data_IF_216295519087
#
_entry.id   IF_216295519087
#
_cell.length_a   1.000
_cell.length_b   1.000
_cell.length_c   1.000
_cell.angle_alpha   90.00
_cell.angle_beta   90.00
_cell.angle_gamma   90.00
#
_symmetry.space_group_name_H-M   'P 1'
#
loop_
_entity.id
_entity.type
_entity.pdbx_description
1 polymer ?
#
# COMPACT_ATOMS: atom_id res chain seq x y z
N UNK A 1 -3.73 -37.86 -35.07
CA UNK A 1 -3.15 -36.75 -35.56
C UNK A 1 -3.90 -35.45 -34.89
N UNK A 2 -2.86 -34.54 -33.73
CA UNK A 2 -3.67 -33.72 -33.05
C UNK A 2 -2.97 -32.23 -34.16
N UNK A 3 -3.91 -31.40 -34.21
CA UNK A 3 -3.57 -30.29 -35.25
C UNK A 3 -4.14 -29.38 -34.70
N UNK A 4 -3.48 -28.60 -33.65
CA UNK A 4 -4.29 -27.00 -33.05
C UNK A 4 -4.55 -26.11 -33.83
N UNK A 5 -5.32 -25.25 -33.71
CA UNK A 5 -5.95 -24.17 -34.06
C UNK A 5 -6.29 -23.36 -33.01
N UNK A 6 -5.84 -22.09 -32.46
CA UNK A 6 -5.73 -21.23 -31.68
C UNK A 6 -6.89 -20.37 -31.49
N UNK A 7 -7.88 -20.59 -30.51
CA UNK A 7 -9.02 -19.13 -30.28
C UNK A 7 -8.26 -18.18 -28.98
N UNK A 8 -7.58 -17.42 -29.76
CA UNK A 8 -7.40 -15.93 -29.11
C UNK A 8 -8.49 -15.67 -28.08
N UNK A 9 -8.28 -16.20 -26.73
CA UNK A 9 -9.46 -15.53 -25.79
C UNK A 9 -9.49 -14.33 -25.94
N UNK A 10 -10.10 -13.25 -26.46
CA UNK A 10 -10.15 -11.53 -25.96
C UNK A 10 -9.71 -11.60 -24.68
N UNK A 11 -8.31 -10.84 -24.37
CA UNK A 11 -8.43 -10.04 -23.02
C UNK A 11 -9.24 -9.19 -22.72
N UNK A 12 -10.34 -9.50 -21.66
CA UNK A 12 -10.95 -8.47 -21.43
C UNK A 12 -10.71 -7.22 -20.56
N UNK A 13 -10.66 -6.03 -21.93
CA UNK A 13 -9.96 -4.75 -21.52
C UNK A 13 -10.65 -4.38 -20.29
N UNK A 14 -10.31 -4.51 -19.05
CA UNK A 14 -10.63 -4.17 -17.51
C UNK A 14 -11.16 -2.73 -17.67
N UNK A 15 -12.39 -2.11 -17.93
CA UNK A 15 -13.24 -0.91 -17.79
C UNK A 15 -12.73 -0.61 -16.68
N UNK A 16 -11.28 0.56 -16.49
CA UNK A 16 -10.45 1.71 -16.45
C UNK A 16 -11.67 3.05 -15.65
N UNK A 17 -11.62 2.72 -14.16
CA UNK A 17 -12.47 3.76 -13.44
C UNK A 17 -11.18 4.02 -12.59
N UNK A 18 -11.09 5.27 -12.97
CA UNK A 18 -9.97 6.17 -13.13
C UNK A 18 -9.26 6.97 -11.74
N UNK A 19 -9.94 6.41 -11.01
CA UNK A 19 -10.00 7.15 -9.03
C UNK A 19 -8.80 6.96 -8.71
N UNK A 20 -8.36 5.71 -8.17
CA UNK A 20 -7.37 5.69 -7.06
C UNK A 20 -6.74 4.27 -6.85
N UNK A 21 -5.99 3.73 -7.96
CA UNK A 21 -5.23 2.55 -8.24
C UNK A 21 -3.79 2.69 -7.53
N UNK A 22 -3.38 3.85 -6.92
CA UNK A 22 -1.89 3.60 -6.59
C UNK A 22 -1.06 2.88 -5.57
N UNK A 23 -2.13 2.31 -4.25
CA UNK A 23 -1.74 1.90 -3.80
C UNK A 23 -1.53 0.11 -4.00
N UNK A 24 -2.09 -0.11 -5.38
CA UNK A 24 -2.04 -1.93 -5.81
C UNK A 24 -0.32 -1.77 -6.24
N UNK A 25 0.16 -0.76 -7.27
CA UNK A 25 1.07 -0.87 -7.85
C UNK A 25 2.63 -0.67 -6.87
N UNK A 26 2.64 0.35 -5.88
CA UNK A 26 3.20 0.46 -5.07
C UNK A 26 3.38 -0.96 -4.16
N UNK A 27 2.78 -1.43 -3.81
CA UNK A 27 2.73 -2.59 -2.53
C UNK A 27 3.19 -3.67 -3.28
N UNK A 28 2.65 -3.78 -4.69
CA UNK A 28 3.03 -5.14 -5.89
C UNK A 28 4.80 -5.06 -5.78
N UNK A 29 4.88 -3.95 -6.10
CA UNK A 29 6.49 -3.56 -6.95
C UNK A 29 7.38 -3.45 -5.17
N UNK A 30 6.86 -3.11 -4.36
CA UNK A 30 7.45 -3.33 -3.01
C UNK A 30 7.15 -4.96 -2.86
N UNK A 31 6.51 -5.62 -2.52
CA UNK A 31 6.39 -6.62 -2.21
C UNK A 31 7.39 -7.86 -3.43
N UNK A 32 7.59 -7.31 -4.63
CA UNK A 32 8.41 -7.92 -5.60
C UNK A 32 9.88 -7.83 -5.20
N UNK A 33 10.30 -6.71 -4.39
CA UNK A 33 11.66 -6.27 -4.19
C UNK A 33 11.61 -6.88 -3.43
N UNK A 34 11.06 -7.05 -2.34
CA UNK A 34 11.44 -7.52 -0.96
C UNK A 34 11.91 -9.34 -1.35
N UNK A 35 12.88 -9.79 0.18
CA UNK A 35 13.04 -11.14 -0.05
C UNK A 35 12.05 -11.62 0.60
N UNK A 36 11.60 -13.29 -0.03
CA UNK A 36 10.63 -14.04 -0.29
C UNK A 36 10.29 -14.02 1.69
N UNK A 37 11.07 -13.63 2.88
CA UNK A 37 10.48 -13.60 4.24
C UNK A 37 10.06 -12.40 4.51
N UNK A 38 10.27 -11.08 3.51
CA UNK A 38 9.78 -9.86 3.97
C UNK A 38 8.42 -9.69 4.60
N UNK A 39 8.21 -9.19 4.97
CA UNK A 39 6.74 -8.79 5.42
C UNK A 39 6.17 -7.13 5.46
N UNK A 40 5.25 -6.67 5.14
CA UNK A 40 4.78 -5.59 4.57
C UNK A 40 3.27 -5.78 5.08
N UNK A 41 3.03 -4.39 6.24
CA UNK A 41 1.78 -4.18 7.08
C UNK A 41 1.66 -3.01 5.90
N UNK A 42 0.68 -3.29 5.19
CA UNK A 42 -0.31 -2.25 4.49
C UNK A 42 -1.65 -1.92 5.01
N UNK A 43 -2.22 -0.49 4.57
CA UNK A 43 -3.29 0.17 5.49
C UNK A 43 -3.69 0.76 4.42
N UNK A 44 -4.88 0.86 4.27
CA UNK A 44 -6.00 1.41 3.89
C UNK A 44 -7.59 1.81 4.80
N UNK A 45 -8.11 3.14 4.51
CA UNK A 45 -9.31 2.95 5.00
C UNK A 45 -10.54 1.99 3.55
N UNK A 46 -10.21 1.73 2.98
CA UNK A 46 -11.23 1.17 1.93
C UNK A 46 -10.69 -0.09 1.43
N UNK A 47 -10.98 -1.22 1.73
CA UNK A 47 -11.00 -2.88 1.26
C UNK A 47 -10.83 -3.21 -0.35
N UNK A 48 -11.65 -2.62 -0.73
CA UNK A 48 -12.03 -2.64 -1.96
C UNK A 48 -11.02 -1.84 -2.71
N UNK A 49 -10.28 -1.11 -2.58
CA UNK A 49 -9.01 -1.10 -3.12
C UNK A 49 -8.35 -2.14 -3.30
N UNK A 50 -7.75 -2.17 -2.22
CA UNK A 50 -6.94 -3.98 -1.67
C UNK A 50 -7.18 -5.02 -2.83
N UNK A 51 -8.61 -5.14 -2.75
CA UNK A 51 -8.90 -6.42 -3.63
C UNK A 51 -8.89 -6.16 -5.26
N UNK A 52 -8.92 -5.38 -5.81
CA UNK A 52 -8.62 -5.22 -7.18
C UNK A 52 -7.15 -5.61 -7.41
N UNK A 53 -6.47 -5.31 -6.89
CA UNK A 53 -4.56 -5.92 -6.99
C UNK A 53 -4.33 -7.02 -6.45
N UNK A 54 -5.63 -7.19 -5.40
CA UNK A 54 -5.30 -9.09 -4.96
C UNK A 54 -4.78 -10.19 -5.97
N UNK A 55 -5.99 -10.35 -6.47
CA UNK A 55 -5.34 -10.94 -8.40
C UNK A 55 -4.37 -10.81 -8.46
N UNK A 56 -3.19 -9.64 -8.73
CA UNK A 56 -2.14 -9.93 -9.49
C UNK A 56 -1.20 -9.84 -8.17
N UNK A 57 -1.49 -9.97 -7.43
CA UNK A 57 -0.26 -10.13 -6.02
C UNK A 57 -0.42 -11.96 -5.97
N UNK A 58 -0.70 -12.74 -5.80
CA UNK A 58 -1.48 -13.68 -5.70
C UNK A 58 -0.46 -14.23 -7.00
N UNK A 59 -1.41 -13.86 -8.13
CA UNK A 59 -0.46 -14.09 -9.34
C UNK A 59 0.99 -14.40 -9.66
N UNK A 60 1.29 -13.85 -8.76
CA UNK A 60 2.85 -12.74 -8.57
C UNK A 60 3.51 -13.84 -7.26
N UNK A 61 2.97 -14.33 -6.72
CA UNK A 61 3.09 -15.68 -5.67
C UNK A 61 3.61 -14.64 -4.58
N UNK A 62 3.46 -13.46 -4.19
CA UNK A 62 3.86 -12.30 -3.09
C UNK A 62 2.56 -12.01 -1.90
N UNK A 63 1.63 -13.01 -2.18
CA UNK A 63 0.69 -12.37 -1.27
C UNK A 63 0.89 -12.90 0.17
N UNK A 64 1.79 -13.69 0.22
CA UNK A 64 2.19 -14.35 1.80
C UNK A 64 2.98 -13.47 2.67
N UNK A 65 3.34 -12.15 1.98
CA UNK A 65 4.03 -11.11 2.47
C UNK A 65 3.49 -10.40 3.13
N UNK A 66 2.42 -9.73 2.64
CA UNK A 66 1.16 -9.00 2.70
C UNK A 66 0.46 -9.31 4.10
N UNK A 67 0.56 -8.57 4.70
CA UNK A 67 -0.55 -8.15 5.99
C UNK A 67 -1.37 -7.26 5.93
N UNK A 68 -2.89 -7.04 4.93
CA UNK A 68 -3.52 -5.90 4.86
C UNK A 68 -4.46 -5.53 6.39
N UNK A 69 -4.77 -4.39 7.01
CA UNK A 69 -5.81 -4.09 7.84
C UNK A 69 -6.60 -2.58 6.94
N UNK A 70 -7.64 -3.30 6.90
CA UNK A 70 -8.53 -2.04 6.78
C UNK A 70 -8.67 -1.42 7.62
N UNK A 71 -8.33 0.11 8.03
CA UNK A 71 -8.34 0.89 9.35
C UNK A 71 -7.95 2.23 8.96
N UNK A 72 -8.54 3.01 9.69
CA UNK A 72 -7.87 4.52 9.64
C UNK A 72 -5.85 4.27 10.20
N UNK A 73 -4.91 4.66 9.26
CA UNK A 73 -3.50 4.00 9.57
C UNK A 73 -3.23 4.97 10.70
N UNK A 74 -3.41 6.04 11.33
CA UNK A 74 -3.16 6.65 12.52
C UNK A 74 -3.62 5.31 14.13
N UNK A 75 -4.69 4.71 13.76
CA UNK A 75 -5.32 4.04 15.10
C UNK A 75 -4.38 2.85 15.01
N UNK A 76 -3.66 1.79 14.14
CA UNK A 76 -3.01 0.50 13.91
C UNK A 76 -1.76 1.95 14.08
N UNK A 77 -0.98 2.57 14.17
CA UNK A 77 0.35 3.22 14.55
C UNK A 77 0.40 3.52 16.04
N UNK A 78 -0.94 4.26 16.49
CA UNK A 78 -1.35 3.88 18.03
C UNK A 78 -1.14 2.77 18.61
N UNK A 79 -1.66 1.52 18.09
CA UNK A 79 -1.24 -0.03 18.48
C UNK A 79 -0.08 -0.47 18.50
N UNK A 80 0.30 -0.21 17.02
CA UNK A 80 1.79 -0.54 17.32
C UNK A 80 3.18 -0.10 17.94
N UNK A 81 2.89 1.21 18.49
CA UNK A 81 3.27 1.87 19.73
C UNK A 81 3.26 1.30 21.11
N UNK A 82 2.19 0.81 20.88
CA UNK A 82 1.56 0.17 22.50
C UNK A 82 2.20 -1.25 22.55
N UNK A 83 3.34 -1.62 21.54
CA UNK A 83 4.02 -3.29 21.62
C UNK A 83 5.33 -2.41 21.37
N UNK A 84 5.95 -2.73 21.88
CA UNK A 84 7.77 -2.72 22.05
C UNK A 84 8.46 -3.27 21.29
N UNK A 85 8.07 -4.50 20.36
CA UNK A 85 8.57 -4.92 19.65
C UNK A 85 8.52 -4.39 18.45
N UNK A 86 7.69 -3.54 18.12
CA UNK A 86 7.85 -2.72 16.99
C UNK A 86 8.06 -1.08 16.89
N UNK A 87 8.85 -0.54 17.78
CA UNK A 87 9.59 0.31 18.38
C UNK A 87 11.23 0.05 17.43
N UNK A 88 11.68 0.89 16.50
CA UNK A 88 13.10 0.97 16.21
C UNK A 88 13.01 -0.46 15.16
N UNK A 89 11.44 -0.84 14.70
CA UNK A 89 11.64 -2.46 13.99
C UNK A 89 11.97 -2.12 12.51
N UNK A 90 11.09 -1.42 11.72
CA UNK A 90 10.50 -1.00 10.71
C UNK A 90 12.09 -0.40 9.81
N UNK A 91 12.18 -0.87 8.90
CA UNK A 91 13.21 -0.84 7.71
C UNK A 91 12.96 0.72 6.72
N UNK A 92 11.45 0.17 6.43
CA UNK A 92 11.06 1.32 5.17
C UNK A 92 9.55 1.68 5.33
N UNK A 93 9.12 3.18 5.35
CA UNK A 93 8.02 3.35 5.62
C UNK A 93 7.44 4.53 3.98
N UNK A 94 6.03 4.08 4.18
CA UNK A 94 6.00 4.90 2.89
C UNK A 94 4.41 5.35 2.89
N UNK A 95 4.20 6.51 2.94
CA UNK A 95 3.17 7.52 3.52
C UNK A 95 2.43 8.33 2.47
N UNK A 96 1.62 7.78 2.02
CA UNK A 96 0.56 8.56 0.69
C UNK A 96 -0.84 9.11 0.88
N UNK A 97 -0.53 9.94 2.43
CA UNK A 97 -1.95 10.65 2.73
C UNK A 97 -2.26 12.23 2.91
N UNK A 98 -2.97 12.81 3.24
CA UNK A 98 -2.92 14.18 3.34
C UNK A 98 -2.02 14.63 4.25
N UNK A 99 -1.22 16.24 3.47
CA UNK A 99 -0.04 17.16 4.06
C UNK A 99 -0.45 17.33 5.34
N UNK A 100 -2.01 17.61 5.80
CA UNK A 100 -2.41 18.24 6.99
C UNK A 100 -2.13 17.19 8.16
N UNK A 101 -2.47 15.97 7.69
CA UNK A 101 -1.97 14.89 8.89
C UNK A 101 -0.45 14.06 9.08
N UNK A 102 0.43 15.22 7.96
CA UNK A 102 1.69 14.38 8.20
C UNK A 102 2.65 14.85 9.49
N UNK A 103 2.27 16.02 10.26
CA UNK A 103 3.12 15.60 11.26
C UNK A 103 2.67 14.63 12.60
N UNK A 104 1.51 14.39 12.67
CA UNK A 104 0.72 13.20 13.23
C UNK A 104 1.35 12.08 12.79
N UNK A 105 1.68 11.78 11.57
CA UNK A 105 2.53 10.52 11.20
C UNK A 105 3.60 10.79 11.75
N UNK A 106 4.17 11.56 11.22
CA UNK A 106 5.61 11.38 11.65
C UNK A 106 5.87 11.42 13.02
N UNK A 107 5.18 12.06 14.57
CA UNK A 107 6.08 11.86 15.28
C UNK A 107 5.63 10.41 15.96
N UNK A 108 4.79 9.50 15.17
CA UNK A 108 4.50 8.15 15.55
C UNK A 108 5.29 7.14 14.67
N UNK A 109 6.03 7.54 13.40
CA UNK A 109 6.89 6.87 12.73
C UNK A 109 8.30 6.74 12.72
N UNK A 110 8.56 8.27 13.83
CA UNK A 110 10.13 8.04 14.06
C UNK A 110 10.14 7.05 15.24
N UNK A 111 9.65 6.88 15.99
CA UNK A 111 9.48 5.79 17.12
C UNK A 111 9.47 4.12 16.70
N UNK A 112 8.70 3.94 14.95
CA UNK A 112 8.60 3.05 14.52
C UNK A 112 9.72 2.66 13.72
N UNK A 113 10.32 3.41 13.37
CA UNK A 113 11.37 3.13 11.77
C UNK A 113 12.61 2.83 12.63
N UNK A 114 13.66 1.99 12.25
CA UNK A 114 15.24 1.55 12.97
C UNK A 114 16.01 2.65 12.61
N UNK A 115 16.62 3.37 13.19
CA UNK A 115 17.87 4.06 13.25
C UNK A 115 18.66 3.32 11.95
N UNK A 116 18.90 4.48 10.67
CA UNK A 116 19.07 4.00 9.17
C UNK A 116 18.02 3.40 8.46
N UNK A 117 16.61 3.33 8.66
CA UNK A 117 15.74 3.67 8.17
C UNK A 117 14.92 4.55 7.66
N UNK A 118 14.35 4.36 6.94
CA UNK A 118 13.98 5.25 5.31
C UNK A 118 12.34 5.55 5.78
N UNK A 119 11.76 6.80 5.64
CA UNK A 119 10.34 7.25 5.96
C UNK A 119 10.48 7.98 4.55
N UNK A 120 9.23 7.62 3.79
CA UNK A 120 9.20 8.40 2.36
C UNK A 120 7.79 8.90 2.03
N UNK A 121 7.29 9.71 2.02
CA UNK A 121 6.04 10.82 1.65
C UNK A 121 5.79 11.10 0.33
N UNK A 122 4.84 10.21 -0.07
CA UNK A 122 4.39 10.83 -1.32
C UNK A 122 3.21 12.17 -1.08
N UNK A 123 3.33 13.02 -1.89
CA UNK A 123 1.73 13.94 -1.87
C UNK A 123 1.13 13.06 -2.75
N UNK A 124 -0.05 13.13 -2.58
CA UNK A 124 -1.15 12.94 -3.20
C UNK A 124 -0.96 13.98 -4.84
N UNK A 125 -0.66 13.59 -5.61
CA UNK A 125 -0.95 14.54 -6.86
C UNK A 125 -2.09 15.07 -7.13
N UNK A 126 -2.04 16.45 -6.88
CA UNK A 126 -3.42 17.80 -6.89
C UNK A 126 -3.49 17.81 -8.15
N UNK A 127 -5.02 16.72 -8.12
CA UNK A 127 -6.21 17.22 -9.50
C UNK A 127 -6.35 18.36 -9.52
N UNK A 128 -5.61 19.21 -10.55
CA UNK A 128 -6.53 20.74 -10.71
C UNK A 128 -7.50 20.18 -11.20
N UNK A 129 -8.52 21.38 -10.21
CA UNK A 129 -10.22 20.82 -10.53
C UNK A 129 -9.85 21.77 -11.85
N UNK A 130 -10.97 20.65 -12.83
CA UNK A 130 -11.31 20.91 -14.01
C UNK A 130 -12.50 21.99 -13.54
N UNK A 131 -13.29 21.30 -12.83
CA UNK A 131 -14.35 21.76 -12.46
C UNK A 131 -14.26 21.58 -10.31
N UNK A 132 -14.91 22.46 -9.67
CA UNK A 132 -14.49 23.08 -8.26
C UNK A 132 -15.27 22.23 -7.65
N UNK A 133 -16.56 21.12 -7.45
CA UNK A 133 -17.31 20.72 -6.89
C UNK A 133 -17.55 19.11 -6.24
N UNK A 134 -16.25 18.62 -6.53
CA UNK A 134 -16.57 17.31 -5.83
C UNK A 134 -15.60 16.73 -4.71
N UNK A 135 -16.61 16.35 -3.67
CA UNK A 135 -15.59 15.89 -2.68
C UNK A 135 -14.83 14.98 -2.83
N UNK A 136 -13.61 14.99 -2.15
CA UNK A 136 -12.52 14.22 -2.51
C UNK A 136 -12.52 13.90 -1.36
N UNK A 137 -13.12 11.95 -1.22
CA UNK A 137 -12.71 11.17 -0.18
C UNK A 137 -11.24 10.93 -0.53
N UNK A 138 -10.31 11.57 0.00
CA UNK A 138 -8.87 11.11 -0.36
C UNK A 138 -8.79 10.02 1.17
N UNK A 139 -7.85 8.53 0.32
CA UNK A 139 -7.79 7.65 1.72
C UNK A 139 -6.36 8.13 2.32
N UNK A 140 -6.94 7.06 3.32
CA UNK A 140 -5.63 7.55 4.33
C UNK A 140 -4.45 6.31 4.21
N UNK A 141 -3.86 6.28 2.89
CA UNK A 141 -2.63 5.26 2.54
C UNK A 141 -1.43 4.76 3.48
N UNK A 142 -1.20 3.86 3.85
CA UNK A 142 0.39 4.04 4.91
C UNK A 142 0.42 2.61 4.96
N UNK A 143 1.48 2.01 3.82
CA UNK A 143 2.67 1.28 4.21
C UNK A 143 3.73 0.91 4.56
N UNK A 144 3.92 -0.07 5.45
CA UNK A 144 4.97 -0.38 6.56
C UNK A 144 5.71 -1.42 5.84
N UNK A 145 6.87 -1.37 6.16
CA UNK A 145 7.90 -2.61 5.78
C UNK A 145 8.94 -3.29 7.21
N UNK A 146 9.03 -4.46 7.28
CA UNK A 146 9.66 -5.09 8.07
C UNK A 146 10.15 -6.05 7.06
N UNK A 147 11.62 -6.19 7.74
CA UNK A 147 12.87 -7.49 7.33
C UNK A 147 12.46 -8.75 8.60
N UNK A 148 12.26 -9.80 8.83
CA UNK A 148 12.02 -10.67 9.83
C UNK A 148 13.90 -10.85 9.40
N UNK A 149 14.95 -10.37 10.60
CA UNK A 149 15.98 -11.50 10.26
C UNK A 149 16.09 -12.12 11.54
#
# INVERSE_FOLDING_TARGET
>A
MASQNSQQRPIQECQEDDGDRRLHWLLLATALALPDDGKILAMDTNQGYYEVGLSTVQKAGVAHKIDFRESLALLVLDQLLQDETYHGSLDFIFVAVDKENYVNYHRRLLNLVKVGGLIAYERPARRRPLHRDLPTSEGDDVTLYRRIK
#
